data_IF_969981602005
#
_entry.id   IF_969981602005
#
_cell.length_a   1.000
_cell.length_b   1.000
_cell.length_c   1.000
_cell.angle_alpha   90.00
_cell.angle_beta   90.00
_cell.angle_gamma   90.00
#
_symmetry.space_group_name_H-M   'P 1'
#
loop_
_entity.id
_entity.type
_entity.pdbx_description
1 polymer ?
#
# COMPACT_ATOMS: atom_id res chain seq x y z
N UNK A 1 5.57 -12.67 14.58
CA UNK A 1 4.82 -11.78 13.89
C UNK A 1 3.71 -11.31 14.18
N UNK A 2 3.97 -10.13 14.24
CA UNK A 2 2.68 -9.16 14.24
C UNK A 2 1.78 -9.36 13.02
N UNK A 3 0.81 -9.84 13.66
CA UNK A 3 -0.57 -9.35 12.98
C UNK A 3 -0.55 -7.95 12.41
N UNK A 4 -0.42 -7.35 11.81
CA UNK A 4 -1.24 -5.81 12.09
C UNK A 4 -2.50 -5.94 11.64
N UNK A 5 -3.79 -5.75 12.04
CA UNK A 5 -4.79 -5.78 12.07
C UNK A 5 -5.61 -4.35 11.53
N UNK A 6 -6.52 -4.83 10.86
CA UNK A 6 -7.33 -3.36 9.62
C UNK A 6 -7.26 -2.18 10.62
N UNK A 7 -7.39 -2.38 12.07
CA UNK A 7 -7.66 -1.45 13.65
C UNK A 7 -5.52 -0.63 13.58
N UNK A 8 -5.26 -1.50 13.42
CA UNK A 8 -3.33 -0.90 13.30
C UNK A 8 -3.24 -0.02 12.36
N UNK A 9 -3.94 -0.26 11.39
CA UNK A 9 -3.76 0.31 9.75
C UNK A 9 -4.53 1.40 9.72
N UNK A 10 -5.43 1.73 10.22
CA UNK A 10 -6.24 3.09 10.42
C UNK A 10 -5.18 3.64 11.41
N UNK A 11 -5.10 3.40 12.53
CA UNK A 11 -4.42 4.19 13.72
C UNK A 11 -3.32 4.53 12.69
N UNK A 12 -2.48 3.99 11.60
CA UNK A 12 -1.18 4.55 11.45
C UNK A 12 -1.69 5.79 10.07
N UNK A 13 -2.61 5.70 9.49
CA UNK A 13 -3.14 6.56 9.01
C UNK A 13 -3.71 7.64 9.36
N UNK A 14 -4.46 7.86 10.26
CA UNK A 14 -4.44 8.65 11.21
C UNK A 14 -3.48 9.49 11.93
N UNK A 15 -2.47 8.96 12.14
CA UNK A 15 -0.94 9.21 12.20
C UNK A 15 -0.23 9.93 11.09
N UNK A 16 -0.37 9.31 10.55
CA UNK A 16 -0.22 10.19 9.19
C UNK A 16 -1.05 10.98 8.49
N UNK A 17 -1.76 12.16 9.23
CA UNK A 17 -3.00 12.43 8.61
C UNK A 17 -3.36 11.68 7.44
N UNK A 18 -3.38 10.79 6.61
CA UNK A 18 -4.33 10.58 5.95
C UNK A 18 -6.06 10.12 5.72
N UNK A 19 -6.44 10.39 5.22
CA UNK A 19 -8.20 10.03 4.61
C UNK A 19 -7.81 8.64 5.29
N UNK A 20 -8.54 7.86 6.09
CA UNK A 20 -8.80 6.71 6.28
C UNK A 20 -9.97 6.54 5.09
N UNK A 21 -9.77 5.36 4.18
CA UNK A 21 -10.68 4.61 3.12
C UNK A 21 -10.96 3.05 3.25
N UNK A 22 -11.61 2.51 2.84
CA UNK A 22 -11.53 1.08 2.53
C UNK A 22 -10.56 0.93 1.62
N UNK A 23 -10.27 1.45 0.60
CA UNK A 23 -9.61 1.48 -0.77
C UNK A 23 -8.25 1.69 -0.18
N UNK A 24 -7.97 2.66 0.67
CA UNK A 24 -6.30 2.54 0.86
C UNK A 24 -6.08 1.54 1.81
N UNK A 25 -7.03 1.16 2.79
CA UNK A 25 -7.02 -0.04 3.53
C UNK A 25 -6.42 -1.17 2.87
N UNK A 26 -7.33 -1.46 1.95
CA UNK A 26 -7.04 -2.56 0.58
C UNK A 26 -5.66 -2.42 0.00
N UNK A 27 -5.44 -1.36 -0.35
CA UNK A 27 -4.16 -1.19 -1.18
C UNK A 27 -2.96 -1.60 -0.34
N UNK A 28 -2.87 -0.77 0.70
CA UNK A 28 -1.74 -0.99 1.89
C UNK A 28 -1.74 -2.37 2.52
N UNK A 29 -2.89 -3.27 2.78
CA UNK A 29 -2.79 -4.72 3.07
C UNK A 29 -2.05 -5.37 2.24
N UNK A 30 -2.46 -5.16 0.92
CA UNK A 30 -1.33 -5.92 -0.11
C UNK A 30 -0.30 -5.90 0.03
N UNK A 31 0.37 -4.76 0.21
CA UNK A 31 1.78 -4.39 0.54
C UNK A 31 2.56 -4.65 1.56
N UNK A 32 1.62 -4.69 2.90
CA UNK A 32 2.20 -5.33 3.71
C UNK A 32 2.18 -6.92 4.02
N UNK A 33 1.31 -7.61 3.28
CA UNK A 33 1.30 -9.24 3.15
C UNK A 33 2.23 -9.91 2.31
N UNK A 34 3.05 -9.13 1.43
CA UNK A 34 3.52 -9.68 0.14
C UNK A 34 5.01 -9.20 0.41
N UNK A 35 6.04 -10.77 0.22
CA UNK A 35 7.08 -10.34 0.40
C UNK A 35 7.98 -10.28 -1.70
N UNK A 36 6.98 -10.30 -2.46
CA UNK A 36 7.66 -9.68 -3.64
C UNK A 36 7.02 -8.56 -3.79
N UNK A 37 7.56 -7.23 -3.77
CA UNK A 37 7.23 -5.82 -3.70
C UNK A 37 6.39 -5.61 -5.57
N UNK A 38 5.33 -5.54 -5.47
CA UNK A 38 4.62 -5.71 -6.45
C UNK A 38 4.57 -4.42 -7.19
N UNK A 39 4.15 -4.36 -8.37
CA UNK A 39 3.74 -3.10 -9.20
C UNK A 39 2.26 -2.63 -9.15
N UNK A 40 2.22 -1.30 -9.31
CA UNK A 40 0.78 -0.99 -9.08
C UNK A 40 0.09 -1.51 -9.75
N UNK A 41 -0.05 -2.30 -11.19
CA UNK A 41 -0.86 -3.27 -12.02
C UNK A 41 -1.25 -4.57 -10.93
N UNK A 42 -0.34 -5.25 -10.55
CA UNK A 42 -0.11 -5.98 -9.62
C UNK A 42 -0.98 -6.00 -8.36
N UNK A 43 -1.24 -5.07 -7.49
CA UNK A 43 -1.83 -4.25 -6.47
C UNK A 43 -3.13 -4.23 -7.29
N UNK A 44 -3.44 -3.56 -8.41
CA UNK A 44 -4.41 -3.19 -9.11
C UNK A 44 -5.40 -4.01 -9.35
N UNK A 45 -4.66 -5.34 -9.48
CA UNK A 45 -5.47 -6.60 -9.73
C UNK A 45 -5.78 -7.12 -8.66
N UNK A 46 -5.41 -7.30 -7.61
CA UNK A 46 -5.43 -8.03 -6.10
C UNK A 46 -6.83 -7.21 -5.48
N UNK A 47 -6.44 -5.91 -5.55
CA UNK A 47 -7.82 -5.30 -4.96
C UNK A 47 -9.21 -4.67 -5.96
N UNK A 48 -8.73 -5.10 -6.90
CA UNK A 48 -9.89 -5.22 -7.92
C UNK A 48 -11.27 -6.73 -7.53
N UNK A 49 -10.81 -7.38 -6.65
CA UNK A 49 -11.16 -8.42 -6.37
C UNK A 49 -12.42 -7.94 -5.21
N UNK A 50 -12.26 -7.45 -4.68
CA UNK A 50 -12.88 -5.99 -3.54
C UNK A 50 -13.39 -5.37 -3.85
N UNK A 51 -12.70 -4.49 -4.42
CA UNK A 51 -13.15 -3.46 -5.22
C UNK A 51 -13.52 -3.29 -6.51
N UNK A 52 -14.51 -3.50 -7.54
CA UNK A 52 -14.35 -3.80 -9.25
C UNK A 52 -14.66 -2.77 -9.57
N UNK A 53 -14.74 -1.65 -9.12
CA UNK A 53 -14.84 -0.06 -9.65
C UNK A 53 -13.63 0.10 -9.39
N UNK A 54 -12.64 0.12 -8.71
CA UNK A 54 -11.29 0.27 -8.38
C UNK A 54 -10.25 0.90 -9.90
N UNK A 55 -10.40 1.99 -9.97
CA UNK A 55 -9.76 2.69 -11.21
C UNK A 55 -7.96 2.50 -10.95
N UNK A 56 -7.09 2.32 -12.30
CA UNK A 56 -5.58 2.52 -11.83
C UNK A 56 -5.06 4.21 -11.48
N UNK A 57 -6.33 4.51 -11.66
CA UNK A 57 -5.73 6.39 -11.49
C UNK A 57 -5.89 6.39 -9.49
N UNK A 58 -7.08 5.67 -9.32
CA UNK A 58 -7.11 5.56 -7.79
C UNK A 58 -5.77 4.77 -7.24
N UNK A 59 -5.12 3.61 -7.42
CA UNK A 59 -4.04 3.45 -7.11
C UNK A 59 -3.06 3.57 -6.95
N UNK A 60 -2.73 4.53 -8.19
CA UNK A 60 -1.62 5.96 -8.61
C UNK A 60 -1.66 6.81 -7.11
N UNK A 61 -2.77 7.17 -7.11
CA UNK A 61 -2.98 8.57 -6.43
C UNK A 61 -2.84 7.99 -4.82
N UNK A 62 -3.04 7.19 -4.22
CA UNK A 62 -2.89 5.88 -3.30
C UNK A 62 -1.44 5.78 -2.76
N UNK A 63 -0.90 5.33 -4.34
CA UNK A 63 0.50 5.06 -3.75
C UNK A 63 1.54 6.06 -3.62
N UNK A 64 0.86 7.46 -4.34
CA UNK A 64 1.76 8.31 -3.91
C UNK A 64 1.55 9.28 -3.02
N UNK A 65 0.12 9.15 -2.22
CA UNK A 65 0.14 9.64 -1.34
C UNK A 65 0.61 9.00 0.02
N UNK A 66 1.10 7.87 -0.22
CA UNK A 66 1.65 6.81 1.07
C UNK A 66 3.42 7.23 0.87
N UNK A 67 3.63 7.55 0.13
CA UNK A 67 5.01 7.70 -0.62
C UNK A 67 5.32 8.94 -0.22
N UNK A 68 4.53 9.96 0.17
CA UNK A 68 4.61 11.70 0.32
C UNK A 68 4.50 11.80 2.04
N UNK A 69 4.05 10.57 2.08
CA UNK A 69 3.96 10.28 4.35
C UNK A 69 4.97 9.26 4.61
N UNK A 70 5.77 8.28 3.82
CA UNK A 70 6.87 7.87 4.06
C UNK A 70 6.75 6.41 4.57
N UNK A 71 5.84 6.11 3.66
CA UNK A 71 4.50 4.42 4.37
C UNK A 71 4.76 3.74 3.12
N UNK A 72 5.47 3.79 1.79
CA UNK A 72 5.82 2.97 1.10
C UNK A 72 6.75 3.93 0.19
N UNK A 73 7.75 2.99 -0.26
CA UNK A 73 8.72 3.79 -1.06
C UNK A 73 8.57 2.74 -2.34
N UNK A 74 9.02 3.39 -3.62
CA UNK A 74 9.33 2.83 -4.85
C UNK A 74 10.43 2.32 -4.97
N UNK A 75 10.30 1.21 -5.55
CA UNK A 75 11.72 0.33 -5.87
C UNK A 75 11.94 0.16 -7.14
N UNK A 76 13.31 1.25 -8.15
CA UNK A 76 13.27 1.10 -9.08
C UNK A 76 14.01 0.04 -10.01
N UNK A 77 13.36 -0.89 -10.76
CA UNK A 77 13.85 -2.31 -11.66
C UNK A 77 13.37 -2.13 -12.81
N UNK A 78 13.07 -2.96 -13.84
CA UNK A 78 12.58 -2.41 -15.30
C UNK A 78 10.76 -2.31 -14.79
N UNK A 79 10.53 -2.08 -13.84
CA UNK A 79 9.17 -1.83 -13.58
C UNK A 79 9.05 -0.91 -11.95
N UNK A 80 8.21 0.16 -11.91
CA UNK A 80 8.37 0.88 -10.15
C UNK A 80 7.54 -0.72 -9.45
N UNK A 81 8.10 -0.93 -8.76
CA UNK A 81 7.66 -1.88 -7.77
C UNK A 81 7.40 -0.93 -6.15
N UNK A 82 6.45 -1.82 -5.78
CA UNK A 82 6.62 -1.01 -4.20
C UNK A 82 6.62 -1.55 -2.72
N UNK A 83 7.35 -1.17 -1.90
CA UNK A 83 7.55 -1.67 -0.35
C UNK A 83 6.90 -1.29 0.95
N UNK A 84 6.06 -1.75 1.65
CA UNK A 84 5.45 -1.14 2.79
C UNK A 84 6.47 -0.98 3.80
N UNK A 85 6.65 0.68 4.28
CA UNK A 85 8.50 0.88 5.17
C UNK A 85 7.87 0.76 6.20
N UNK A 86 7.93 -0.16 6.99
CA UNK A 86 7.56 -0.24 8.44
C UNK A 86 8.49 -0.24 9.35
N UNK A 87 9.86 -0.18 8.41
CA UNK A 87 11.35 -0.48 9.69
C UNK A 87 12.15 -1.11 8.78
N UNK A 88 13.58 -0.40 8.55
CA UNK A 88 14.68 -1.02 7.69
C UNK A 88 14.28 -2.64 7.77
N UNK A 89 14.74 -3.03 6.51
CA UNK A 89 15.13 -4.43 6.29
C UNK A 89 15.76 -4.49 6.86
N UNK A 90 16.71 -4.72 7.43
CA UNK A 90 17.90 -5.34 7.94
C UNK A 90 18.39 -6.68 6.75
N UNK A 91 19.24 -6.63 5.63
CA UNK A 91 19.93 -6.77 5.10
C UNK A 91 20.41 -8.44 5.53
#
# INVERSE_FOLDING_TARGET
MNLVTTDDIQELFREKHLKVTPQRCAIYDVLEHTTSHPTADEILAKVKHAFPMISPNTVYYTLNAFEAVGLVMPINDAHTRYDANLKPTTI
#
